data_IF_244892374046
#
_entry.id   IF_244892374046
#
_cell.length_a   1.000
_cell.length_b   1.000
_cell.length_c   1.000
_cell.angle_alpha   90.00
_cell.angle_beta   90.00
_cell.angle_gamma   90.00
#
_symmetry.space_group_name_H-M   'P 1'
#
loop_
_entity.id
_entity.type
_entity.pdbx_description
1 polymer ?
#
# COMPACT_ATOMS: atom_id res chain seq x y z
N UNK A 1 -13.29 9.40 20.04
CA UNK A 1 -11.88 9.24 21.29
C UNK A 1 -11.06 9.45 20.16
N UNK A 2 -9.82 10.81 20.70
CA UNK A 2 -8.98 11.67 20.00
C UNK A 2 -7.86 10.62 19.71
N UNK A 3 -7.86 9.59 20.40
CA UNK A 3 -6.75 8.69 19.77
C UNK A 3 -7.02 7.88 18.12
N UNK A 4 -7.93 7.54 18.68
CA UNK A 4 -8.98 6.63 17.22
C UNK A 4 -8.62 7.37 16.10
N UNK A 5 -9.17 9.01 16.22
CA UNK A 5 -9.41 9.93 15.25
C UNK A 5 -7.87 10.14 14.40
N UNK A 6 -6.89 10.10 15.28
CA UNK A 6 -5.77 10.39 15.18
C UNK A 6 -5.00 9.05 14.48
N UNK A 7 -5.30 7.91 15.03
CA UNK A 7 -5.02 6.84 14.18
C UNK A 7 -5.66 7.16 12.90
N UNK A 8 -7.27 6.94 12.56
CA UNK A 8 -8.15 7.26 11.23
C UNK A 8 -7.34 7.86 10.29
N UNK A 9 -6.61 9.57 11.20
CA UNK A 9 -6.15 10.58 9.86
C UNK A 9 -4.85 10.30 9.83
N UNK A 10 -4.26 9.57 10.16
CA UNK A 10 -2.66 8.52 9.98
C UNK A 10 -3.17 7.67 8.81
N UNK A 11 -3.94 6.68 9.08
CA UNK A 11 -4.05 5.82 8.12
C UNK A 11 -4.27 6.32 6.71
N UNK A 12 -5.48 7.23 6.49
CA UNK A 12 -5.71 8.05 5.41
C UNK A 12 -4.97 8.45 4.85
N UNK A 13 -3.98 9.42 5.27
CA UNK A 13 -2.53 10.26 4.94
C UNK A 13 -1.77 9.00 4.70
N UNK A 14 -1.19 7.74 4.91
CA UNK A 14 -0.82 6.98 4.66
C UNK A 14 -1.02 6.10 3.43
N UNK A 15 -2.20 5.90 3.15
CA UNK A 15 -3.19 5.27 2.32
C UNK A 15 -2.48 6.09 1.30
N UNK A 16 -3.13 7.47 0.93
CA UNK A 16 -2.83 8.43 -0.30
C UNK A 16 -1.53 8.86 -0.97
N UNK A 17 -0.56 8.59 0.13
CA UNK A 17 0.85 8.52 0.12
C UNK A 17 0.98 7.51 -0.60
N UNK A 18 1.18 6.25 -0.48
CA UNK A 18 1.41 5.27 -0.99
C UNK A 18 0.36 5.11 -2.22
N UNK A 19 -0.60 5.30 -2.32
CA UNK A 19 -1.46 5.29 -3.52
C UNK A 19 -0.72 6.43 -4.51
N UNK A 20 -0.27 7.32 -4.37
CA UNK A 20 0.06 8.51 -5.30
C UNK A 20 1.57 8.29 -6.00
N UNK A 21 2.30 7.20 -5.49
CA UNK A 21 3.45 6.74 -5.55
C UNK A 21 3.60 5.53 -6.34
N UNK A 22 2.34 4.19 -6.34
CA UNK A 22 1.66 3.31 -6.98
C UNK A 22 1.30 3.58 -8.27
N UNK A 23 -0.15 4.86 -8.22
CA UNK A 23 -0.52 5.16 -9.24
C UNK A 23 0.69 5.63 -9.96
N UNK A 24 1.19 6.16 -9.95
CA UNK A 24 2.47 7.17 -10.44
C UNK A 24 3.58 6.15 -11.61
N UNK A 25 3.71 5.15 -10.91
CA UNK A 25 4.49 4.00 -11.62
C UNK A 25 4.07 3.42 -12.22
N UNK A 26 2.74 2.76 -12.19
CA UNK A 26 1.83 2.62 -13.38
C UNK A 26 1.63 2.81 -14.33
N UNK A 27 1.37 4.53 -14.24
CA UNK A 27 0.91 5.28 -15.71
C UNK A 27 2.63 5.32 -16.33
N UNK A 28 3.78 5.45 -15.60
CA UNK A 28 5.05 4.86 -15.99
C UNK A 28 5.31 3.45 -16.88
N UNK A 29 4.81 1.97 -15.81
CA UNK A 29 4.86 1.15 -16.56
C UNK A 29 4.03 0.73 -17.82
N UNK A 30 2.92 1.26 -17.52
CA UNK A 30 2.01 1.19 -18.84
C UNK A 30 2.29 1.78 -20.16
N UNK A 31 3.38 2.83 -20.43
CA UNK A 31 3.56 3.36 -21.37
C UNK A 31 4.74 2.54 -22.46
N UNK A 32 5.24 1.15 -21.51
CA UNK A 32 6.31 0.87 -22.12
C UNK A 32 5.58 -0.89 -22.11
N UNK A 33 4.49 -1.04 -21.61
CA UNK A 33 3.86 -2.29 -21.23
C UNK A 33 2.29 -2.33 -21.64
N UNK A 34 2.41 -1.80 -22.97
CA UNK A 34 0.57 -1.80 -23.24
C UNK A 34 -0.37 -2.92 -23.54
N UNK A 35 0.37 -4.06 -23.59
CA UNK A 35 -0.32 -5.59 -23.72
C UNK A 35 -0.03 -6.08 -22.44
N UNK A 36 0.26 -5.44 -21.04
CA UNK A 36 -0.17 -6.10 -19.85
C UNK A 36 -1.26 -6.60 -19.56
N UNK A 37 -1.49 -7.36 -18.24
CA UNK A 37 -3.09 -7.45 -17.90
C UNK A 37 -3.63 -6.49 -16.82
N UNK A 38 -2.54 -5.66 -16.20
CA UNK A 38 -2.36 -4.48 -15.38
C UNK A 38 -3.24 -3.43 -15.85
N UNK A 39 -3.70 -2.65 -15.25
CA UNK A 39 -4.93 -1.65 -15.54
C UNK A 39 -4.28 -0.49 -14.24
N UNK A 40 -4.34 0.60 -15.07
CA UNK A 40 -4.30 2.25 -13.71
C UNK A 40 -5.95 2.01 -12.86
N UNK A 41 -6.94 1.95 -13.45
CA UNK A 41 -7.74 1.94 -12.52
C UNK A 41 -7.72 0.56 -10.95
N UNK A 42 -7.37 -0.74 -11.58
CA UNK A 42 -7.07 -1.84 -10.66
C UNK A 42 -5.99 -0.77 -9.64
N UNK A 43 -5.23 -0.31 -10.30
CA UNK A 43 -4.03 0.17 -9.10
C UNK A 43 -4.54 0.83 -7.99
N UNK A 44 -5.35 1.75 -8.99
CA UNK A 44 -5.69 3.12 -8.13
C UNK A 44 -6.87 2.72 -7.42
N UNK A 45 -8.00 1.75 -7.47
CA UNK A 45 -8.68 0.95 -6.18
C UNK A 45 -7.90 0.48 -5.37
N UNK A 46 -7.03 -0.52 -5.75
CA UNK A 46 -6.28 -1.55 -5.20
C UNK A 46 -5.17 -0.42 -3.73
N UNK A 47 -4.55 0.69 -4.18
CA UNK A 47 -3.98 1.33 -3.53
C UNK A 47 -4.60 2.02 -2.28
N UNK A 48 -5.91 2.76 -3.05
CA UNK A 48 -7.28 3.35 -2.13
C UNK A 48 -7.32 2.65 -0.69
N UNK A 49 -7.29 0.61 -1.16
CA UNK A 49 -7.74 0.27 -0.23
C UNK A 49 -7.28 -1.00 0.50
N UNK A 50 -5.97 -1.01 0.21
CA UNK A 50 -4.31 -1.71 0.06
C UNK A 50 -4.63 -2.18 1.74
N UNK A 51 -4.77 -1.12 2.85
CA UNK A 51 -5.01 -0.95 4.31
C UNK A 51 -6.30 -1.20 5.29
N UNK A 52 -7.48 -1.45 4.07
CA UNK A 52 -8.88 -1.38 4.51
C UNK A 52 -9.16 -2.08 5.30
N UNK A 53 -8.48 -2.89 6.28
CA UNK A 53 -8.99 -3.94 7.12
C UNK A 53 -8.36 -3.28 8.20
N UNK A 54 -7.61 -2.15 8.16
CA UNK A 54 -7.78 -0.81 9.52
C UNK A 54 -8.72 -0.69 10.13
N UNK A 55 -9.52 -0.49 9.40
CA UNK A 55 -10.87 0.60 9.73
C UNK A 55 -11.68 -0.33 10.73
N UNK A 56 -12.18 -1.63 10.52
CA UNK A 56 -13.05 -2.32 11.52
C UNK A 56 -12.57 -2.46 13.45
N UNK A 57 -11.00 -2.56 12.78
CA UNK A 57 -9.69 -2.92 14.47
C UNK A 57 -10.35 -1.36 15.04
N UNK A 58 -9.85 0.29 14.19
CA UNK A 58 -10.51 1.24 15.03
C UNK A 58 -11.70 1.27 15.11
N UNK A 59 -12.88 0.82 14.30
CA UNK A 59 -14.00 0.95 15.20
C UNK A 59 -14.24 0.55 16.28
N UNK A 60 -13.84 -1.19 16.64
CA UNK A 60 -13.68 -1.40 17.73
C UNK A 60 -13.04 -0.87 18.79
N UNK A 61 -11.83 -0.21 18.23
CA UNK A 61 -11.17 0.61 19.38
C UNK A 61 -11.92 1.44 20.00
N UNK A 62 -13.09 2.58 19.25
CA UNK A 62 -13.62 3.21 19.33
C UNK A 62 -15.07 2.71 20.35
N UNK A 63 -15.49 1.45 20.59
CA UNK A 63 -16.27 0.83 21.37
C UNK A 63 -15.70 0.73 22.09
N UNK A 64 -15.02 -0.10 23.02
CA UNK A 64 -13.85 -0.40 23.68
C UNK A 64 -12.38 0.37 24.18
N UNK A 65 -12.72 1.74 24.79
CA UNK A 65 -11.61 2.95 24.74
C UNK A 65 -10.50 2.46 26.30
N UNK A 66 -11.09 1.62 26.95
CA UNK A 66 -10.28 1.11 27.89
C UNK A 66 -9.01 0.08 27.82
N UNK A 67 -9.48 -0.82 26.54
CA UNK A 67 -8.48 -2.36 26.14
C UNK A 67 -7.65 -1.06 25.39
N UNK A 68 -7.63 -0.37 24.35
CA UNK A 68 -7.56 0.52 23.40
C UNK A 68 -6.41 1.82 24.13
N UNK A 69 -6.97 1.89 25.24
CA UNK A 69 -5.77 3.34 25.68
C UNK A 69 -4.70 3.22 25.43
N UNK A 70 -4.07 1.99 25.44
CA UNK A 70 -2.38 1.54 25.54
C UNK A 70 -2.75 1.84 23.67
N UNK A 71 -1.68 2.87 23.26
CA UNK A 71 -1.60 2.89 21.96
C UNK A 71 -0.47 1.79 21.10
N UNK A 72 0.07 0.94 22.30
CA UNK A 72 0.92 -0.36 21.45
C UNK A 72 0.47 -1.27 21.15
N UNK A 73 -0.56 -1.66 22.21
CA UNK A 73 -1.92 -2.73 21.84
C UNK A 73 -2.42 -2.13 20.81
N UNK A 74 -3.09 -1.35 20.70
CA UNK A 74 -3.73 -1.29 19.00
C UNK A 74 -3.07 -1.51 17.80
N UNK A 75 -1.82 -0.76 17.78
CA UNK A 75 -0.69 -0.84 16.93
C UNK A 75 -0.04 -2.87 16.42
N UNK A 76 -0.19 -3.50 17.61
CA UNK A 76 -0.40 -5.01 17.90
C UNK A 76 -1.30 -5.61 17.15
N UNK A 77 -2.43 -5.11 17.32
CA UNK A 77 -3.51 -5.45 16.81
C UNK A 77 -3.65 -5.29 15.39
N UNK A 78 -3.57 -4.34 14.61
CA UNK A 78 -3.44 -3.62 13.22
C UNK A 78 -2.55 -4.25 12.31
N UNK A 79 -1.45 -4.55 13.10
CA UNK A 79 0.18 -5.59 12.47
C UNK A 79 -0.31 -6.75 12.40
N UNK A 80 -1.46 -7.61 13.01
CA UNK A 80 -1.85 -9.01 13.42
C UNK A 80 -3.21 -9.15 12.28
N UNK A 81 -3.79 -8.17 12.30
CA UNK A 81 -5.59 -8.42 11.95
C UNK A 81 -5.69 -8.10 10.43
N UNK A 82 -4.86 -6.73 10.90
CA UNK A 82 -5.69 -5.88 8.99
C UNK A 82 -5.65 -6.19 7.34
N UNK A 83 -4.58 -6.78 7.32
CA UNK A 83 -4.46 -7.84 6.21
C UNK A 83 -5.13 -8.86 6.00
N UNK A 84 -5.60 -9.77 7.44
CA UNK A 84 -6.88 -11.05 7.49
C UNK A 84 -7.79 -10.18 7.08
N UNK A 85 -8.21 -8.99 7.70
CA UNK A 85 -9.54 -8.68 7.78
C UNK A 85 -9.95 -7.67 6.21
N UNK A 86 -8.70 -7.40 5.72
CA UNK A 86 -8.69 -6.75 4.60
C UNK A 86 -8.93 -7.80 3.78
N UNK A 87 -8.41 -9.29 3.40
CA UNK A 87 -8.64 -10.05 2.96
C UNK A 87 -10.11 -10.26 2.76
N UNK A 88 -10.83 -10.49 4.30
CA UNK A 88 -12.17 -10.82 4.72
C UNK A 88 -13.59 -9.66 4.05
N UNK A 89 -12.88 -8.40 3.87
CA UNK A 89 -12.99 -7.55 3.22
C UNK A 89 -13.57 -7.83 1.43
N UNK A 90 -12.52 -7.37 1.09
CA UNK A 90 -11.83 -7.95 -0.29
C UNK A 90 -13.18 -8.66 -1.06
N UNK A 91 -13.04 -10.43 -0.35
CA UNK A 91 -14.22 -11.36 -0.46
C UNK A 91 -15.37 -10.93 -0.15
N UNK A 92 -16.11 -10.56 0.80
CA UNK A 92 -17.00 -10.02 0.80
C UNK A 92 -17.56 -8.83 -0.35
N UNK A 93 -17.11 -8.00 -0.86
CA UNK A 93 -17.32 -7.02 -1.71
C UNK A 93 -17.04 -8.10 -3.13
N UNK A 94 -17.28 -9.40 -3.38
CA UNK A 94 -16.60 -9.90 -4.34
C UNK A 94 -15.47 -9.18 -5.53
N UNK A 95 -14.20 -8.85 -4.77
CA UNK A 95 -13.28 -8.34 -5.45
C UNK A 95 -12.67 -9.80 -6.00
N UNK A 96 -11.28 -9.75 -7.07
CA UNK A 96 -10.69 -10.64 -7.53
C UNK A 96 -9.77 -10.96 -6.31
N UNK A 97 -9.54 -12.33 -7.07
CA UNK A 97 -7.72 -13.05 -5.86
C UNK A 97 -7.03 -12.56 -5.85
N UNK A 98 -6.18 -11.98 -7.03
CA UNK A 98 -5.53 -10.74 -7.28
C UNK A 98 -5.59 -9.44 -6.31
N UNK A 99 -6.64 -9.10 -6.53
CA UNK A 99 -6.85 -7.81 -5.67
C UNK A 99 -7.18 -8.30 -3.55
N UNK A 100 -7.82 -9.38 -3.79
CA UNK A 100 -7.75 -9.81 -2.04
C UNK A 100 -6.36 -10.28 -1.50
N UNK A 101 -5.46 -10.98 -2.55
CA UNK A 101 -4.27 -10.66 -2.12
C UNK A 101 -3.49 -9.60 -2.00
N UNK A 102 -3.47 -8.83 -2.67
CA UNK A 102 -2.81 -7.42 -2.43
C UNK A 102 -3.77 -6.65 -1.14
N UNK A 103 -4.82 -7.20 -0.80
CA UNK A 103 -5.21 -6.37 0.76
C UNK A 103 -5.14 -7.07 1.77
N UNK A 104 -4.20 -8.47 1.31
CA UNK A 104 -3.88 -9.40 2.50
C UNK A 104 -2.62 -9.31 2.90
N UNK A 105 -1.89 -9.26 2.03
CA UNK A 105 -0.29 -9.39 1.72
C UNK A 105 0.36 -8.68 1.41
N UNK A 106 0.02 -7.38 1.26
CA UNK A 106 1.07 -6.27 0.51
C UNK A 106 2.11 -6.20 1.77
N UNK A 107 2.13 -6.27 2.54
CA UNK A 107 2.75 -6.08 3.88
C UNK A 107 3.89 -7.37 4.49
N UNK A 108 3.39 -8.45 3.33
CA UNK A 108 3.90 -9.79 3.86
C UNK A 108 5.13 -10.08 2.72
N UNK A 109 6.56 -9.78 3.09
CA UNK A 109 7.41 -9.78 2.43
C UNK A 109 7.64 -11.64 1.75
N UNK A 110 7.24 -12.33 2.34
CA UNK A 110 7.27 -13.44 2.04
C UNK A 110 6.53 -14.05 0.57
N UNK A 111 5.75 -13.11 0.30
CA UNK A 111 5.05 -13.56 -0.88
C UNK A 111 5.98 -12.70 -1.63
N UNK A 112 6.15 -13.27 -2.83
CA UNK A 112 7.13 -12.20 -3.49
C UNK A 112 6.79 -12.80 -5.47
N UNK A 113 5.73 -12.12 -5.74
CA UNK A 113 5.27 -12.64 -6.99
C UNK A 113 6.64 -12.48 -8.18
N UNK A 114 6.65 -13.61 -8.85
CA UNK A 114 7.99 -13.63 -10.41
C UNK A 114 7.73 -12.68 -11.12
N UNK A 115 6.23 -12.58 -11.87
CA UNK A 115 5.97 -11.24 -12.77
C UNK A 115 5.89 -9.98 -11.68
N UNK A 116 5.26 -8.86 -12.81
CA UNK A 116 5.34 -7.59 -12.34
C UNK A 116 3.98 -8.08 -11.38
N UNK A 117 3.53 -7.37 -10.50
CA UNK A 117 2.28 -7.50 -9.65
C UNK A 117 1.80 -6.47 -9.12
N UNK A 118 0.15 -6.01 -8.90
CA UNK A 118 -0.05 -4.61 -8.19
C UNK A 118 0.79 -4.79 -6.92
N UNK A 119 1.40 -5.68 -5.90
CA UNK A 119 2.20 -6.15 -4.99
C UNK A 119 2.79 -5.20 -5.48
N UNK A 120 3.82 -5.40 -6.53
CA UNK A 120 5.13 -4.50 -6.40
C UNK A 120 5.08 -3.06 -6.41
N UNK A 121 3.83 -2.77 -7.10
CA UNK A 121 3.77 -1.08 -7.31
C UNK A 121 3.50 -0.27 -5.39
N UNK A 122 2.27 -1.10 -4.80
CA UNK A 122 2.07 -1.22 -3.29
C UNK A 122 2.87 -0.90 -2.62
N UNK A 123 4.09 -2.21 -2.61
CA UNK A 123 4.84 -1.77 -1.71
C UNK A 123 6.36 -0.83 -2.11
N UNK A 124 6.51 -0.17 -3.97
CA UNK A 124 7.21 0.58 -3.71
C UNK A 124 7.21 2.22 -3.15
N UNK A 125 5.77 2.05 -2.96
CA UNK A 125 4.73 3.25 -1.92
C UNK A 125 5.10 3.08 -0.85
N UNK A 126 5.21 2.25 -0.65
CA UNK A 126 5.43 1.99 1.09
C UNK A 126 6.86 2.43 1.20
N UNK A 127 7.70 1.42 0.39
CA UNK A 127 9.25 2.13 0.59
C UNK A 127 9.42 3.22 0.75
N UNK A 128 9.01 4.14 -0.36
CA UNK A 128 9.17 5.69 -0.60
C UNK A 128 8.51 6.49 0.34
N UNK A 129 7.29 6.17 0.91
CA UNK A 129 7.29 6.72 2.08
C UNK A 129 7.79 6.22 3.36
N UNK A 130 8.72 5.00 3.71
CA UNK A 130 9.20 4.86 5.00
C UNK A 130 8.60 3.89 5.47
N UNK A 131 7.64 2.93 4.97
CA UNK A 131 6.89 2.29 5.78
C UNK A 131 7.52 0.98 6.62
N UNK A 132 8.40 0.52 5.59
CA UNK A 132 9.34 -0.57 5.85
C UNK A 132 10.41 0.09 6.08
N UNK A 133 10.95 -0.25 7.47
CA UNK A 133 12.16 -0.02 8.31
C UNK A 133 13.70 -0.66 8.12
N UNK A 134 13.38 -2.08 7.16
CA UNK A 134 14.91 -2.32 7.22
C UNK A 134 15.32 -2.32 5.62
N UNK A 135 16.60 -1.75 5.73
CA UNK A 135 17.26 -0.89 4.42
C UNK A 135 17.57 -1.81 3.67
N UNK A 136 18.32 -2.83 4.22
CA UNK A 136 18.85 -4.19 3.02
C UNK A 136 17.62 -4.63 2.87
N UNK A 137 16.09 -4.82 3.31
CA UNK A 137 14.63 -5.18 2.54
C UNK A 137 14.35 -4.33 1.63
N UNK A 138 14.58 -2.60 1.69
CA UNK A 138 14.07 -2.20 0.74
C UNK A 138 14.83 -1.86 -0.56
N UNK A 139 16.47 -1.97 -0.18
CA UNK A 139 17.45 -2.56 -1.68
C UNK A 139 17.19 -3.76 -2.16
N UNK A 140 17.12 -4.80 -1.79
CA UNK A 140 16.22 -6.12 -2.48
C UNK A 140 15.17 -5.78 -3.21
N UNK A 141 14.26 -5.59 -2.28
CA UNK A 141 13.08 -5.07 -3.33
C UNK A 141 13.31 -4.31 -4.20
N UNK A 142 14.04 -3.18 -4.53
CA UNK A 142 14.35 -2.12 -5.13
C UNK A 142 14.54 -2.94 -6.53
N UNK A 143 15.51 -3.61 -6.18
CA UNK A 143 16.41 -4.86 -7.09
C UNK A 143 15.70 -5.26 -8.05
N UNK A 144 14.51 -5.86 -7.19
CA UNK A 144 14.06 -6.84 -7.68
C UNK A 144 12.62 -5.87 -8.79
N UNK A 145 12.30 -4.80 -8.29
CA UNK A 145 11.65 -4.02 -9.03
C UNK A 145 12.18 -3.54 -10.11
N UNK A 146 13.01 -3.44 -9.88
CA UNK A 146 14.27 -2.45 -11.53
C UNK A 146 14.67 -4.04 -12.85
N UNK A 147 14.50 -5.50 -12.04
CA UNK A 147 14.81 -6.22 -12.69
C UNK A 147 13.38 -7.09 -13.29
N UNK A 148 12.48 -6.78 -12.85
CA UNK A 148 11.32 -6.60 -13.17
C UNK A 148 10.50 -5.78 -14.24
N UNK A 149 11.53 -4.61 -14.44
CA UNK A 149 10.85 -3.61 -15.19
C UNK A 149 10.25 -2.31 -14.78
N UNK A 150 9.76 -2.58 -13.52
CA UNK A 150 8.81 -1.49 -12.94
C UNK A 150 9.26 -0.49 -13.00
N UNK A 151 11.16 -0.43 -12.36
CA UNK A 151 11.58 0.63 -12.14
C UNK A 151 12.74 0.64 -13.30
N UNK A 152 13.03 2.14 -14.10
CA UNK A 152 14.67 2.49 -14.59
C UNK A 152 15.54 1.80 -13.99
N UNK A 153 15.83 2.15 -12.68
CA UNK A 153 16.74 1.80 -11.70
C UNK A 153 16.08 2.06 -10.28
N UNK A 154 17.25 2.11 -9.43
CA UNK A 154 16.83 1.22 -7.89
C UNK A 154 16.61 2.98 -7.51
N UNK A 155 17.35 3.93 -7.93
CA UNK A 155 17.62 5.41 -7.16
C UNK A 155 16.30 6.37 -7.64
N UNK A 156 15.21 5.51 -9.32
CA UNK A 156 14.15 6.36 -10.40
C UNK A 156 13.12 7.47 -9.53
N UNK A 157 12.62 6.05 -8.08
CA UNK A 157 11.65 6.71 -7.00
C UNK A 157 12.41 8.43 -6.58
N UNK A 158 13.76 8.62 -6.58
CA UNK A 158 14.29 9.44 -5.58
C UNK A 158 14.51 10.68 -6.60
N UNK A 159 14.21 10.58 -7.80
CA UNK A 159 14.28 11.51 -9.14
C UNK A 159 13.24 12.71 -8.62
N UNK A 160 13.87 14.08 -9.04
CA UNK A 160 13.21 15.48 -9.56
C UNK A 160 11.58 14.76 -10.03
N UNK A 161 11.75 14.15 -11.23
CA UNK A 161 10.81 14.28 -12.39
C UNK A 161 9.72 13.15 -11.35
N UNK A 162 10.15 11.91 -10.83
CA UNK A 162 9.50 10.96 -10.16
C UNK A 162 8.38 11.70 -9.21
N UNK A 163 9.22 12.79 -8.08
CA UNK A 163 8.22 13.27 -6.77
C UNK A 163 7.28 14.19 -7.48
N UNK A 164 7.79 14.90 -8.85
CA UNK A 164 6.61 15.75 -9.16
C UNK A 164 5.66 14.91 -9.91
N UNK A 165 5.68 13.62 -10.56
CA UNK A 165 4.61 13.38 -10.93
C UNK A 165 3.85 12.63 -9.46
N UNK A 166 4.42 12.08 -8.70
CA UNK A 166 3.58 11.24 -7.57
C UNK A 166 2.95 12.64 -6.82
N UNK A 167 3.80 13.46 -6.48
CA UNK A 167 2.84 15.18 -5.78
C UNK A 167 1.62 15.49 -6.67
N UNK A 168 1.98 15.49 -8.29
CA UNK A 168 0.44 15.90 -8.78
C UNK A 168 -0.54 14.89 -8.80
N UNK A 169 -0.33 13.71 -8.72
CA UNK A 169 -1.23 12.41 -8.32
C UNK A 169 -1.98 12.86 -7.00
N UNK A 170 -1.52 12.82 -5.74
CA UNK A 170 -1.41 12.77 -4.67
C UNK A 170 -2.32 14.59 -4.43
N UNK A 171 -2.24 14.98 -4.91
CA UNK A 171 -2.85 16.28 -5.05
C UNK A 171 -4.75 16.12 -5.74
N UNK A 172 -4.80 14.99 -6.39
CA UNK A 172 -6.40 14.51 -6.62
C UNK A 172 -7.05 14.22 -5.40
N UNK A 173 -6.54 13.87 -4.84
CA UNK A 173 -6.97 12.91 -2.99
C UNK A 173 -7.02 14.10 -2.26
N UNK A 174 -6.69 15.93 -2.05
CA UNK A 174 -6.56 16.44 -1.04
C UNK A 174 -7.42 17.72 -1.31
#
# INVERSE_FOLDING_TARGET
>A
NDVVTMYMNKAWVKTVDIASVAISLMDLYLKDNKRTSLSLDTITLAALIHNIGILPILTEAENHPDVFANPTFLQQAIIKLSGRLGGAISRSWGFSDDFTLLAESWSDLTILPSEVHYLDFIRAGAIYHNVFKNESTKEALLKNYTKKGLLPDVDYLYSDEFKKKSDSVKAMFI
#
